data_IF_394712172814
#
_entry.id   IF_394712172814
#
_cell.length_a   1.000
_cell.length_b   1.000
_cell.length_c   1.000
_cell.angle_alpha   90.00
_cell.angle_beta   90.00
_cell.angle_gamma   90.00
#
_symmetry.space_group_name_H-M   'P 1'
#
loop_
_entity.id
_entity.type
_entity.pdbx_description
1 polymer ?
#
# COMPACT_ATOMS: atom_id res chain seq x y z
N UNK A 1 -9.90 -10.53 29.83
CA UNK A 1 -9.28 -9.94 31.17
C UNK A 1 -8.80 -8.18 29.89
N UNK A 2 -8.67 -7.16 30.43
CA UNK A 2 -8.07 -6.42 29.97
C UNK A 2 -6.89 -6.09 30.02
N UNK A 3 -6.14 -6.13 28.66
CA UNK A 3 -4.03 -6.05 28.76
C UNK A 3 -3.79 -5.14 29.95
N UNK A 4 -2.80 -5.56 30.83
CA UNK A 4 -2.33 -4.60 31.63
C UNK A 4 -1.95 -3.69 31.15
N UNK A 5 -1.11 -3.51 29.87
CA UNK A 5 -0.73 -1.84 29.03
C UNK A 5 -1.66 -1.52 28.14
N UNK A 6 -2.79 -1.57 28.44
CA UNK A 6 -4.25 -0.82 27.62
C UNK A 6 -4.22 0.38 28.07
N UNK A 7 -3.95 1.14 27.88
CA UNK A 7 -4.45 2.99 28.30
C UNK A 7 -5.09 3.56 26.99
N UNK A 8 -5.61 4.50 27.58
CA UNK A 8 -6.63 5.43 26.65
C UNK A 8 -6.85 4.72 25.29
N UNK A 9 -7.08 3.78 24.62
CA UNK A 9 -7.10 2.99 23.54
C UNK A 9 -8.58 2.08 23.45
N UNK A 10 -9.64 2.50 22.63
CA UNK A 10 -10.72 2.56 22.52
C UNK A 10 -11.07 1.05 21.58
N UNK A 11 -12.31 0.54 21.62
CA UNK A 11 -12.33 -1.05 20.79
C UNK A 11 -12.03 -0.52 19.75
N UNK A 12 -12.92 0.81 19.17
CA UNK A 12 -12.87 0.60 17.99
C UNK A 12 -11.37 1.65 17.43
N UNK A 13 -10.79 1.92 18.03
CA UNK A 13 -9.39 2.17 17.33
C UNK A 13 -8.79 0.66 17.22
N UNK A 14 -8.51 -0.11 17.94
CA UNK A 14 -8.30 -1.69 18.31
C UNK A 14 -8.53 -2.33 16.62
N UNK A 15 -10.09 -2.41 16.32
CA UNK A 15 -11.01 -2.85 15.70
C UNK A 15 -10.72 -2.44 14.50
N UNK A 16 -10.54 -0.98 14.38
CA UNK A 16 -10.32 0.15 12.58
C UNK A 16 -8.42 -0.03 12.16
N UNK A 17 -8.20 -0.59 13.34
CA UNK A 17 -6.59 -0.73 12.83
C UNK A 17 -5.83 -2.25 12.71
N UNK A 18 -6.98 -3.37 12.74
CA UNK A 18 -7.09 -4.61 12.74
C UNK A 18 -7.63 -4.50 10.96
N UNK A 19 -8.62 -3.59 10.67
CA UNK A 19 -9.00 -3.62 8.84
C UNK A 19 -8.00 -2.77 8.33
N UNK A 20 -7.41 -2.08 8.85
CA UNK A 20 -5.87 -0.91 8.26
C UNK A 20 -4.67 -2.44 7.44
N UNK A 21 -4.41 -2.81 8.85
CA UNK A 21 -3.33 -4.40 8.66
C UNK A 21 -4.01 -4.95 7.28
N UNK A 22 -5.00 -5.42 7.44
CA UNK A 22 -5.58 -6.47 6.48
C UNK A 22 -5.34 -5.29 5.04
N UNK A 23 -5.78 -4.58 5.05
CA UNK A 23 -5.36 -3.71 3.85
C UNK A 23 -4.15 -3.57 3.18
N UNK A 24 -3.62 -3.11 4.07
CA UNK A 24 -1.50 -3.31 3.53
C UNK A 24 -1.59 -4.63 3.25
N UNK A 25 -1.99 -5.77 3.65
CA UNK A 25 -1.42 -6.91 3.06
C UNK A 25 -2.22 -7.35 2.18
N UNK A 26 -3.39 -7.26 1.81
CA UNK A 26 -4.06 -6.84 0.25
C UNK A 26 -3.46 -6.10 -0.48
N UNK A 27 -2.90 -4.62 -0.49
CA UNK A 27 -1.77 -3.71 -1.60
C UNK A 27 -0.79 -4.80 -1.38
N UNK A 28 -0.21 -5.38 -0.23
CA UNK A 28 0.99 -5.99 -0.89
C UNK A 28 1.08 -7.17 -1.47
N UNK A 29 -0.21 -8.07 -1.69
CA UNK A 29 -0.37 -9.15 -2.39
C UNK A 29 -0.89 -8.69 -4.04
N UNK A 30 -1.27 -6.90 -3.86
CA UNK A 30 -1.85 -6.63 -5.55
C UNK A 30 -0.66 -6.43 -6.15
N UNK A 31 0.67 -6.02 -5.29
CA UNK A 31 1.74 -5.38 -6.18
C UNK A 31 2.68 -6.54 -6.28
N UNK A 32 2.61 -7.49 -5.52
CA UNK A 32 3.23 -9.26 -5.99
C UNK A 32 2.48 -9.69 -6.99
N UNK A 33 1.23 -9.31 -7.63
CA UNK A 33 0.60 -9.84 -8.94
C UNK A 33 1.37 -9.33 -9.66
N UNK A 34 1.38 -8.00 -9.14
CA UNK A 34 1.62 -7.19 -10.38
C UNK A 34 3.35 -7.25 -10.86
N UNK A 35 3.69 -7.62 -9.81
CA UNK A 35 5.61 -7.88 -10.05
C UNK A 35 5.95 -9.20 -10.72
N UNK A 36 4.87 -9.80 -10.53
CA UNK A 36 5.54 -11.18 -11.37
C UNK A 36 4.57 -11.61 -12.48
N UNK A 37 3.86 -10.62 -12.79
CA UNK A 37 2.98 -10.37 -13.75
C UNK A 37 3.81 -10.01 -15.28
N UNK A 38 4.64 -8.68 -14.70
CA UNK A 38 5.76 -8.25 -15.46
C UNK A 38 6.93 -8.80 -15.72
N UNK A 39 7.29 -9.76 -14.48
CA UNK A 39 8.65 -11.00 -14.85
C UNK A 39 8.18 -11.70 -15.86
N UNK A 40 6.93 -12.05 -16.47
CA UNK A 40 6.55 -13.50 -17.87
C UNK A 40 7.43 -12.84 -18.70
N UNK A 41 8.18 -14.36 -19.52
CA UNK A 41 8.61 -14.30 -20.53
C UNK A 41 7.81 -13.28 -22.07
N UNK A 42 6.59 -13.42 -21.69
CA UNK A 42 5.82 -12.81 -22.90
C UNK A 42 5.28 -11.26 -22.40
N UNK A 43 6.09 -11.04 -21.65
CA UNK A 43 5.65 -9.26 -21.11
C UNK A 43 7.34 -8.66 -20.94
N UNK A 44 8.27 -9.65 -20.24
CA UNK A 44 9.47 -8.94 -20.44
C UNK A 44 10.06 -7.73 -19.87
N UNK A 45 9.56 -7.17 -18.41
CA UNK A 45 9.25 -5.42 -18.29
C UNK A 45 10.26 -5.62 -16.56
N UNK A 46 11.38 -5.80 -16.47
CA UNK A 46 12.54 -6.48 -15.19
C UNK A 46 12.45 -4.96 -14.26
N UNK A 47 12.43 -3.59 -15.06
CA UNK A 47 12.28 -2.34 -14.23
C UNK A 47 10.99 -2.92 -13.49
N UNK A 48 9.63 -3.16 -14.21
CA UNK A 48 8.25 -2.60 -13.11
C UNK A 48 8.37 -3.81 -12.44
N UNK A 49 8.51 -5.10 -13.50
CA UNK A 49 8.81 -6.25 -11.57
C UNK A 49 9.27 -6.03 -10.61
N UNK A 50 10.37 -5.22 -10.56
CA UNK A 50 11.65 -4.51 -9.13
C UNK A 50 10.87 -3.85 -8.72
N UNK A 51 10.60 -2.77 -9.72
CA UNK A 51 9.40 -1.77 -8.51
C UNK A 51 8.25 -2.17 -8.08
N UNK A 52 7.58 -2.69 -8.70
CA UNK A 52 6.70 -2.94 -7.87
C UNK A 52 6.69 -4.60 -7.20
N UNK A 53 7.93 -4.98 -6.86
CA UNK A 53 8.08 -5.96 -6.01
C UNK A 53 8.76 -5.18 -4.27
N UNK A 54 9.61 -4.01 -4.99
CA UNK A 54 9.58 -2.96 -3.90
C UNK A 54 8.72 -2.60 -3.43
N UNK A 55 7.49 -2.20 -3.72
CA UNK A 55 5.68 -1.87 -3.24
C UNK A 55 5.20 -3.17 -2.27
N UNK A 56 5.43 -4.25 -3.16
CA UNK A 56 4.80 -5.08 -2.48
C UNK A 56 5.58 -5.87 -0.56
N UNK A 57 7.11 -5.88 -0.90
CA UNK A 57 7.71 -5.78 0.22
C UNK A 57 7.58 -4.71 1.45
N UNK A 58 7.53 -3.38 0.57
CA UNK A 58 7.09 -2.02 1.68
C UNK A 58 5.73 -2.14 2.46
N UNK A 59 4.75 -2.13 1.89
CA UNK A 59 3.50 -2.68 2.17
C UNK A 59 3.42 -3.98 3.93
N UNK A 60 3.88 -4.80 3.08
CA UNK A 60 4.48 -5.89 4.08
C UNK A 60 5.09 -5.29 5.47
N UNK A 61 5.69 -4.60 5.38
CA UNK A 61 6.63 -3.79 6.24
C UNK A 61 5.40 -3.11 7.45
N UNK A 62 5.18 -2.20 6.88
CA UNK A 62 3.83 -1.03 6.95
C UNK A 62 2.86 -1.91 7.92
N UNK A 63 2.18 -3.38 7.22
CA UNK A 63 1.26 -4.08 8.11
C UNK A 63 2.20 -4.70 9.05
N UNK A 64 3.37 -5.04 9.12
CA UNK A 64 4.29 -5.82 10.51
C UNK A 64 4.50 -4.51 11.69
N UNK A 65 4.53 -3.17 11.19
CA UNK A 65 4.62 -2.01 11.67
C UNK A 65 3.32 -1.78 12.73
N UNK A 66 2.17 -1.65 12.05
CA UNK A 66 0.68 -1.67 12.40
C UNK A 66 0.45 -2.89 13.35
N UNK A 67 0.83 -4.27 13.33
CA UNK A 67 0.70 -5.19 14.05
C UNK A 67 1.42 -5.16 15.10
N UNK A 68 2.58 -4.58 15.30
CA UNK A 68 3.82 -4.17 16.46
C UNK A 68 2.89 -2.98 17.28
N UNK A 69 2.68 -2.13 16.26
CA UNK A 69 2.08 -0.83 17.24
C UNK A 69 0.14 -1.21 18.18
N UNK A 70 -0.26 -2.00 17.25
CA UNK A 70 -1.18 -2.78 18.00
C UNK A 70 -1.36 -3.47 19.57
N UNK A 71 0.01 -5.02 19.20
CA UNK A 71 0.55 -5.31 20.70
C UNK A 71 0.99 -4.20 21.55
N UNK A 72 1.73 -2.80 21.27
CA UNK A 72 2.33 -2.14 22.29
C UNK A 72 1.56 -1.10 22.84
N UNK A 73 -0.26 -1.08 21.95
CA UNK A 73 -1.24 -0.53 23.11
C UNK A 73 -1.95 -1.26 23.80
N UNK A 74 -1.83 -2.52 23.56
CA UNK A 74 -2.22 -3.67 24.84
C UNK A 74 -3.79 -4.29 23.29
N UNK A 75 -3.90 -4.04 22.45
CA UNK A 75 -5.02 -4.42 21.19
C UNK A 75 -4.13 -5.97 21.13
N UNK A 76 -5.04 -6.90 20.62
CA UNK A 76 -4.88 -7.72 19.84
C UNK A 76 -5.32 -7.51 18.27
N UNK A 77 -3.98 -8.45 17.42
CA UNK A 77 -4.58 -8.82 16.47
C UNK A 77 -5.14 -9.74 15.66
N UNK A 78 -6.54 -9.48 15.32
CA UNK A 78 -6.84 -10.20 14.56
C UNK A 78 -6.64 -10.46 13.09
N UNK A 79 -6.47 -11.33 12.54
CA UNK A 79 -5.92 -11.62 11.02
C UNK A 79 -7.85 -12.02 10.04
N UNK A 80 -7.63 -11.18 9.12
CA UNK A 80 -8.23 -11.70 8.49
C UNK A 80 -8.06 -12.41 7.38
N UNK A 81 -8.86 -12.75 6.10
CA UNK A 81 -8.84 -13.33 4.61
C UNK A 81 -8.19 -12.15 3.77
N UNK A 82 -6.74 -12.07 3.36
CA UNK A 82 -6.79 -11.35 2.52
C UNK A 82 -7.04 -12.18 0.85
N UNK A 83 -8.12 -10.71 0.33
CA UNK A 83 -8.55 -11.74 -1.21
C UNK A 83 -7.51 -11.51 -1.65
N UNK A 84 -7.38 -12.36 -3.20
CA UNK A 84 -6.86 -12.23 -4.37
C UNK A 84 -6.64 -10.85 -4.84
N UNK A 85 -5.92 -10.18 -5.87
CA UNK A 85 -6.25 -8.89 -6.32
C UNK A 85 -7.41 -9.67 -7.63
N UNK A 86 -8.12 -8.53 -7.84
CA UNK A 86 -9.56 -8.83 -8.44
C UNK A 86 -8.58 -8.99 -10.09
N UNK A 87 -7.70 -8.43 -9.97
CA UNK A 87 -7.24 -8.44 -11.81
C UNK A 87 -6.03 -9.13 -11.76
N UNK A 88 -5.51 -9.78 -12.82
CA UNK A 88 -4.09 -10.71 -12.99
C UNK A 88 -3.49 -10.62 -13.92
N UNK A 89 -3.84 -9.98 -14.77
CA UNK A 89 -3.06 -9.50 -15.99
C UNK A 89 -3.08 -7.99 -16.54
N UNK A 90 -2.05 -7.84 -17.07
CA UNK A 90 -2.22 -6.34 -17.06
C UNK A 90 -1.57 -5.92 -18.75
N UNK A 91 -2.62 -5.68 -19.61
CA UNK A 91 -1.92 -5.63 -21.38
C UNK A 91 -0.71 -4.62 -21.50
N UNK A 92 -0.26 -3.64 -21.04
CA UNK A 92 0.27 -2.30 -21.03
C UNK A 92 0.93 -1.81 -19.59
N UNK A 93 2.35 -1.99 -19.43
CA UNK A 93 3.19 -0.92 -18.21
C UNK A 93 2.42 -0.11 -18.28
N UNK A 94 1.78 1.27 -18.69
CA UNK A 94 0.93 2.36 -17.74
C UNK A 94 -0.52 1.52 -17.12
N UNK A 95 -0.95 0.96 -17.70
CA UNK A 95 -2.25 -0.15 -16.81
C UNK A 95 -1.64 -0.52 -15.43
N UNK A 96 -0.59 -0.57 -15.47
CA UNK A 96 -0.36 -1.54 -13.99
C UNK A 96 0.60 -0.09 -13.15
N UNK A 97 0.51 0.83 -13.48
CA UNK A 97 1.24 1.53 -13.06
C UNK A 97 0.02 2.40 -12.56
N UNK A 98 -0.85 2.82 -13.31
CA UNK A 98 -2.30 2.90 -13.07
C UNK A 98 -3.06 2.58 -11.72
N UNK A 99 -3.00 1.12 -12.07
CA UNK A 99 -3.19 0.08 -11.17
C UNK A 99 -3.13 0.60 -9.59
N UNK A 100 -1.88 0.24 -9.33
CA UNK A 100 -0.66 0.99 -8.32
C UNK A 100 -1.22 1.96 -8.14
N UNK A 101 -1.89 3.27 -8.69
CA UNK A 101 -1.92 4.52 -7.90
C UNK A 101 -3.42 4.76 -7.54
N UNK A 102 -3.99 3.96 -8.41
CA UNK A 102 -5.61 3.92 -7.77
C UNK A 102 -5.45 3.01 -6.60
N UNK A 103 -4.86 1.97 -6.40
CA UNK A 103 -4.66 0.95 -5.46
C UNK A 103 -4.50 2.24 -3.94
N UNK A 104 -3.05 2.97 -4.35
CA UNK A 104 -2.30 3.83 -3.27
C UNK A 104 -3.54 5.21 -2.63
N UNK A 105 -4.49 5.58 -3.89
CA UNK A 105 -5.23 6.42 -3.45
C UNK A 105 -6.18 5.92 -2.27
N UNK A 106 -6.90 4.26 -2.36
CA UNK A 106 -7.53 3.68 -1.98
C UNK A 106 -7.14 3.68 -0.71
N UNK A 107 -6.02 3.29 -0.28
CA UNK A 107 -5.11 3.16 0.81
C UNK A 107 -4.90 4.51 1.67
N UNK A 108 -4.51 5.41 0.34
CA UNK A 108 -4.50 6.64 1.73
C UNK A 108 -6.11 7.26 1.85
N UNK A 109 -7.10 6.98 1.12
CA UNK A 109 -8.33 7.61 1.68
C UNK A 109 -9.05 6.55 2.48
N UNK A 110 -8.66 5.14 3.13
CA UNK A 110 -8.64 4.38 4.38
C UNK A 110 -8.03 4.72 5.53
N UNK A 111 -6.78 5.53 4.99
CA UNK A 111 -6.27 5.97 6.26
C UNK A 111 -6.79 7.16 6.55
N UNK A 112 -7.34 8.14 5.86
CA UNK A 112 -7.80 8.91 6.43
C UNK A 112 -9.06 8.93 7.29
N UNK A 113 -9.56 7.65 6.52
CA UNK A 113 -11.16 7.57 7.47
C UNK A 113 -10.65 6.72 8.23
N UNK A 114 -9.45 5.92 8.62
CA UNK A 114 -9.11 5.59 10.03
C UNK A 114 -8.56 6.83 11.32
N UNK A 115 -7.93 7.95 10.46
CA UNK A 115 -7.40 8.82 11.04
C UNK A 115 -8.50 9.86 11.85
N UNK A 116 -9.46 10.03 10.87
CA UNK A 116 -10.91 10.92 11.05
C UNK A 116 -11.81 9.86 12.72
N UNK A 117 -11.94 8.78 12.72
CA UNK A 117 -12.31 7.74 13.81
C UNK A 117 -11.93 8.39 15.43
N UNK A 118 -10.26 8.00 14.68
CA UNK A 118 -9.59 7.39 15.76
C UNK A 118 -9.25 9.08 16.33
N UNK A 119 -9.63 10.50 15.65
CA UNK A 119 -9.77 12.20 16.75
C UNK A 119 -11.06 11.96 17.11
N UNK A 120 -12.16 10.96 16.79
CA UNK A 120 -13.64 10.80 17.72
C UNK A 120 -13.11 10.19 19.51
N UNK A 121 -12.56 9.26 19.08
CA UNK A 121 -11.89 8.75 20.01
C UNK A 121 -10.89 9.27 21.01
N UNK A 122 -10.77 11.02 21.00
CA UNK A 122 -8.95 11.36 21.38
C UNK A 122 -8.41 10.67 21.74
N UNK A 123 -7.26 9.97 21.01
CA UNK A 123 -6.55 9.00 21.16
C UNK A 123 -4.77 9.81 20.10
N UNK A 124 -4.33 10.94 21.31
CA UNK A 124 -3.27 11.45 20.04
C UNK A 124 -2.11 10.61 20.07
N UNK A 125 -1.91 9.48 20.44
CA UNK A 125 -0.61 8.83 20.44
C UNK A 125 -0.79 8.19 19.15
N UNK A 126 -2.30 7.65 18.50
CA UNK A 126 -2.53 6.76 17.44
C UNK A 126 -2.58 8.03 16.44
N UNK A 127 -3.04 8.92 16.44
CA UNK A 127 -2.88 10.39 15.13
C UNK A 127 -1.62 10.55 14.72
N UNK A 128 -0.93 10.80 15.78
CA UNK A 128 0.90 10.88 15.67
C UNK A 128 1.35 9.75 14.91
N UNK A 129 1.16 8.51 15.43
CA UNK A 129 1.90 7.56 15.12
C UNK A 129 1.11 7.50 12.95
N UNK A 130 -0.06 7.38 13.26
CA UNK A 130 -0.49 7.57 11.81
C UNK A 130 0.12 8.40 10.83
N UNK A 131 0.36 9.78 11.53
CA UNK A 131 0.54 11.04 10.57
C UNK A 131 2.50 10.77 10.42
N UNK A 132 3.08 10.30 11.65
CA UNK A 132 4.56 9.95 11.65
C UNK A 132 5.10 8.93 10.45
N UNK A 133 3.76 8.05 10.14
CA UNK A 133 4.34 6.92 9.66
C UNK A 133 4.06 6.60 8.31
N UNK A 134 2.79 7.16 8.11
CA UNK A 134 2.36 6.76 6.77
C UNK A 134 1.59 7.64 6.09
N UNK A 135 0.91 8.87 6.53
CA UNK A 135 0.46 10.00 5.64
C UNK A 135 1.32 10.21 4.62
N UNK A 136 2.65 11.26 5.25
CA UNK A 136 3.63 11.39 4.56
C UNK A 136 4.02 10.51 3.28
N UNK A 137 4.00 9.50 3.56
CA UNK A 137 4.77 8.58 2.73
C UNK A 137 3.45 7.76 1.69
N UNK A 138 1.95 7.99 2.04
CA UNK A 138 1.83 7.91 0.90
C UNK A 138 1.34 8.89 -0.35
N UNK A 139 1.15 9.86 0.50
CA UNK A 139 1.57 11.46 -0.56
C UNK A 139 2.53 11.33 -1.47
N UNK A 140 4.28 10.80 -0.73
CA UNK A 140 4.88 10.89 -1.59
C UNK A 140 5.01 10.08 -2.49
N UNK A 141 4.35 8.44 -2.25
CA UNK A 141 4.17 7.63 -3.45
C UNK A 141 2.94 8.10 -4.25
N UNK A 142 2.08 7.99 -4.15
CA UNK A 142 0.88 8.88 -5.08
C UNK A 142 1.67 10.09 -6.10
N UNK A 143 2.66 10.71 -5.43
CA UNK A 143 2.79 11.85 -6.42
C UNK A 143 4.17 11.14 -7.18
N UNK A 144 4.97 9.96 -6.51
CA UNK A 144 6.02 9.30 -7.92
C UNK A 144 5.11 8.78 -8.89
N UNK A 145 3.79 7.81 -8.62
CA UNK A 145 3.55 7.03 -9.44
C UNK A 145 2.64 7.96 -10.45
N UNK A 146 1.88 9.06 -9.94
CA UNK A 146 1.23 10.02 -10.88
C UNK A 146 2.44 10.56 -12.14
N UNK A 147 4.11 10.68 -11.71
CA UNK A 147 4.48 11.14 -12.34
C UNK A 147 4.72 10.00 -13.57
N UNK A 148 5.29 8.92 -13.18
CA UNK A 148 5.77 7.87 -14.10
C UNK A 148 4.35 7.75 -14.73
N UNK A 149 2.85 7.64 -15.03
CA UNK A 149 2.05 7.91 -15.37
C UNK A 149 2.20 8.90 -16.29
N UNK A 150 2.13 10.09 -16.14
CA UNK A 150 2.36 11.18 -17.14
C UNK A 150 4.15 10.79 -18.20
N UNK A 151 5.01 10.33 -17.73
CA UNK A 151 5.76 10.19 -18.49
C UNK A 151 5.66 9.19 -19.24
N UNK A 152 5.01 7.90 -18.92
CA UNK A 152 4.55 6.95 -20.02
C UNK A 152 3.52 7.26 -20.71
N UNK A 153 2.44 8.17 -20.51
CA UNK A 153 1.18 8.69 -21.15
C UNK A 153 2.07 9.46 -22.36
N UNK A 154 3.51 11.09 -21.99
CA UNK A 154 4.06 11.22 -22.96
C UNK A 154 4.54 10.43 -23.42
N UNK A 155 5.29 9.21 -23.53
CA UNK A 155 6.20 8.57 -23.95
C UNK A 155 5.05 8.02 -25.49
N UNK A 156 3.59 7.82 -25.21
CA UNK A 156 3.12 7.55 -26.34
C UNK A 156 2.85 5.72 -26.21
N UNK A 157 2.25 5.25 -27.13
CA UNK A 157 2.04 3.71 -27.76
C UNK A 157 3.25 3.19 -27.90
N UNK A 158 4.06 3.55 -28.19
CA UNK A 158 5.15 3.07 -28.90
C UNK A 158 5.94 1.97 -27.81
N UNK A 159 6.70 1.06 -27.86
CA UNK A 159 7.65 0.26 -27.36
C UNK A 159 8.50 0.34 -27.08
N UNK A 160 9.25 1.45 -27.53
CA UNK A 160 10.78 2.04 -27.52
C UNK A 160 10.42 2.79 -26.35
N UNK A 161 9.40 3.94 -26.26
CA UNK A 161 9.56 4.70 -24.88
C UNK A 161 8.99 3.70 -23.87
N UNK A 162 8.36 2.92 -23.54
CA UNK A 162 8.49 1.86 -22.61
C UNK A 162 9.65 0.98 -22.03
N UNK A 163 10.51 0.34 -23.14
CA UNK A 163 11.37 -0.10 -22.81
C UNK A 163 12.29 0.80 -22.29
N UNK A 164 12.06 1.92 -22.81
CA UNK A 164 13.45 2.97 -22.21
C UNK A 164 13.28 2.95 -20.64
N UNK A 165 11.68 3.72 -20.38
CA UNK A 165 11.20 3.71 -18.83
C UNK A 165 11.29 2.77 -18.30
N UNK A 166 11.40 1.66 -18.45
CA UNK A 166 11.44 0.34 -17.93
C UNK A 166 13.33 0.17 -17.55
N UNK A 167 13.97 0.21 -18.56
CA UNK A 167 15.24 0.31 -17.96
C UNK A 167 15.65 1.56 -17.29
N UNK A 168 15.23 2.44 -16.84
CA UNK A 168 15.32 3.47 -15.68
C UNK A 168 15.29 2.80 -14.78
N UNK A 169 14.37 2.37 -14.62
CA UNK A 169 13.77 1.57 -13.31
C UNK A 169 14.63 0.80 -13.07
N UNK A 170 15.67 -0.05 -13.42
CA UNK A 170 16.90 -0.86 -12.91
C UNK A 170 17.87 -0.37 -11.86
#
# INVERSE_FOLDING_TARGET
MASSVRHNYHEDNEAALNKYINLELHASYVFLALSYHFDRDDVALPGLSKLFRGYSDFELVNAHKLMKYQNQRGGRVVLHDVFPPSKQEWDKGLEGIQTALDLKKELNEALLNLHGKVSETNDPHVLHFLDDNFINEHVETIKKLGDMVTQLQRAGDGHLGLHIFDKDLL
#
